data_IF_552925384532
#
_entry.id   IF_552925384532
#
_cell.length_a   1.000
_cell.length_b   1.000
_cell.length_c   1.000
_cell.angle_alpha   90.00
_cell.angle_beta   90.00
_cell.angle_gamma   90.00
#
_symmetry.space_group_name_H-M   'P 1'
#
loop_
_entity.id
_entity.type
_entity.pdbx_description
1 polymer ?
#
# COMPACT_ATOMS: atom_id res chain seq x y z
N UNK A 1 23.93 34.74 41.51
CA UNK A 1 24.31 34.32 40.39
C UNK A 1 23.26 34.18 39.73
N UNK A 2 23.56 35.74 39.04
CA UNK A 2 22.24 36.08 37.82
C UNK A 2 22.59 35.42 36.34
N UNK A 3 21.42 34.21 36.11
CA UNK A 3 21.84 33.69 34.58
C UNK A 3 20.98 34.28 33.68
N UNK A 4 21.60 34.97 32.81
CA UNK A 4 21.86 35.54 31.88
C UNK A 4 20.51 34.82 30.71
N UNK A 5 19.43 35.67 31.24
CA UNK A 5 18.23 35.12 30.65
C UNK A 5 18.86 35.70 28.51
N UNK A 6 19.07 34.84 27.90
CA UNK A 6 19.31 35.42 26.49
C UNK A 6 18.13 35.93 25.68
N UNK A 7 17.71 37.14 25.33
CA UNK A 7 16.81 37.93 24.86
C UNK A 7 16.89 37.69 23.38
N UNK A 8 15.97 36.28 22.94
CA UNK A 8 15.70 35.74 21.70
C UNK A 8 14.77 35.84 21.54
N UNK A 9 14.33 36.51 19.90
CA UNK A 9 13.51 36.86 19.18
C UNK A 9 12.63 36.03 19.62
N UNK A 10 10.82 36.77 19.83
CA UNK A 10 9.98 35.70 20.00
C UNK A 10 9.14 34.99 19.12
N UNK A 11 9.88 35.34 17.57
CA UNK A 11 9.91 34.36 16.61
C UNK A 11 10.73 33.36 16.75
N UNK A 12 11.71 33.12 17.00
CA UNK A 12 12.80 31.89 17.68
C UNK A 12 12.51 31.34 18.78
N UNK A 13 12.34 31.62 19.67
CA UNK A 13 11.16 31.04 20.49
C UNK A 13 10.36 30.13 20.45
N UNK A 14 9.41 30.81 19.52
CA UNK A 14 8.64 29.24 18.30
C UNK A 14 9.65 28.31 17.76
N UNK A 15 10.48 29.06 16.86
CA UNK A 15 11.17 27.79 15.80
C UNK A 15 11.98 27.06 17.01
N UNK A 16 12.86 27.45 17.90
CA UNK A 16 13.51 26.67 18.78
C UNK A 16 12.34 25.09 20.00
N UNK A 17 11.18 25.45 20.00
CA UNK A 17 10.79 24.57 21.14
C UNK A 17 9.81 23.53 20.14
N UNK A 18 10.34 23.33 18.98
CA UNK A 18 9.78 22.15 17.84
C UNK A 18 11.15 21.91 17.38
N UNK A 19 11.92 22.23 16.88
CA UNK A 19 13.13 21.66 16.19
C UNK A 19 13.89 20.84 16.90
N UNK A 20 14.13 21.34 18.52
CA UNK A 20 14.77 19.88 19.37
C UNK A 20 14.21 18.48 19.53
N UNK A 21 12.90 18.19 19.30
CA UNK A 21 12.08 16.61 19.50
C UNK A 21 12.86 16.29 17.87
N UNK A 22 12.70 17.02 16.57
CA UNK A 22 13.13 16.47 15.94
C UNK A 22 14.10 15.84 16.15
N UNK A 23 15.49 16.95 16.16
CA UNK A 23 16.37 17.07 15.81
C UNK A 23 16.93 15.68 17.16
N UNK A 24 15.84 15.07 18.64
CA UNK A 24 16.16 13.80 19.27
C UNK A 24 15.40 12.56 18.39
N UNK A 25 14.88 12.50 17.23
CA UNK A 25 14.21 11.84 16.33
C UNK A 25 13.35 11.13 16.95
N UNK A 26 12.62 12.24 18.06
CA UNK A 26 11.18 11.95 18.33
C UNK A 26 9.78 11.85 17.41
N UNK A 27 9.67 10.57 16.91
CA UNK A 27 8.74 10.49 15.86
C UNK A 27 7.08 11.19 16.62
N UNK A 28 6.66 11.26 15.93
CA UNK A 28 5.16 12.58 16.17
C UNK A 28 4.30 11.23 16.23
N UNK A 29 3.45 11.34 17.53
CA UNK A 29 2.38 10.38 17.82
C UNK A 29 1.76 9.51 16.78
N UNK A 30 1.30 8.22 16.50
CA UNK A 30 0.81 7.66 15.21
C UNK A 30 -0.68 8.10 15.57
N UNK A 31 -1.56 8.92 14.96
CA UNK A 31 -2.80 8.83 14.94
C UNK A 31 -3.21 7.31 15.78
N UNK A 32 -4.21 7.37 16.41
CA UNK A 32 -5.64 6.07 16.73
C UNK A 32 -5.88 5.77 15.50
N UNK A 33 -5.74 4.54 14.90
CA UNK A 33 -6.59 3.78 13.88
C UNK A 33 -7.70 2.99 14.44
N UNK A 34 -9.18 3.69 14.55
CA UNK A 34 -10.42 2.65 14.71
C UNK A 34 -9.89 1.00 14.02
N UNK A 35 -10.23 0.07 14.78
CA UNK A 35 -10.18 -1.44 13.45
C UNK A 35 -11.33 -1.55 12.75
N UNK A 36 -11.29 -0.70 11.21
CA UNK A 36 -12.52 -1.39 10.59
C UNK A 36 -13.36 -2.07 10.32
N UNK A 37 -14.31 -2.38 10.32
CA UNK A 37 -15.55 -3.61 9.99
C UNK A 37 -14.83 -4.24 8.71
N UNK A 38 -13.94 -4.84 7.73
CA UNK A 38 -13.95 -5.93 6.82
C UNK A 38 -15.22 -6.44 6.44
N UNK A 39 -16.15 -5.18 5.97
CA UNK A 39 -17.05 -6.33 4.75
C UNK A 39 -16.75 -6.41 4.02
N UNK A 40 -16.77 -8.02 3.46
CA UNK A 40 -16.51 -8.55 2.13
C UNK A 40 -17.04 -7.83 1.05
N UNK A 41 -16.23 -7.17 0.47
CA UNK A 41 -17.46 -6.55 -0.98
C UNK A 41 -17.73 -7.05 -1.88
N UNK A 42 -16.92 -8.82 -1.65
CA UNK A 42 -17.21 -9.15 -2.92
C UNK A 42 -19.19 -9.32 -3.20
N UNK A 43 -19.49 -9.36 -4.54
CA UNK A 43 -20.15 -9.41 -4.75
C UNK A 43 -20.50 -11.66 -4.86
N UNK A 44 -22.27 -11.66 -4.91
CA UNK A 44 -22.05 -12.96 -5.36
C UNK A 44 -22.02 -13.46 -6.92
N UNK A 45 -20.98 -14.58 -6.65
CA UNK A 45 -21.00 -15.23 -7.91
C UNK A 45 -21.70 -15.56 -8.74
N UNK A 46 -22.23 -15.19 -10.07
CA UNK A 46 -22.91 -15.38 -10.99
C UNK A 46 -22.31 -16.24 -11.33
N UNK A 47 -22.81 -17.62 -11.68
CA UNK A 47 -21.90 -19.11 -12.66
C UNK A 47 -22.17 -18.39 -13.84
N UNK A 48 -22.55 -18.14 -14.94
CA UNK A 48 -22.61 -18.06 -16.27
C UNK A 48 -21.96 -17.08 -16.90
N UNK A 49 -20.77 -17.35 -17.50
CA UNK A 49 -20.31 -16.45 -18.40
C UNK A 49 -19.79 -17.01 -19.69
N UNK A 50 -20.63 -16.58 -20.67
CA UNK A 50 -20.51 -17.18 -22.27
C UNK A 50 -19.61 -16.28 -22.96
N UNK A 51 -19.13 -16.80 -23.67
CA UNK A 51 -18.19 -16.09 -24.64
C UNK A 51 -18.84 -15.95 -25.78
N UNK A 52 -18.19 -15.25 -27.08
CA UNK A 52 -18.75 -14.23 -27.60
C UNK A 52 -19.11 -15.29 -28.62
N UNK A 53 -18.63 -16.91 -28.88
CA UNK A 53 -19.20 -18.01 -29.30
C UNK A 53 -20.64 -18.44 -28.99
N UNK A 54 -21.20 -18.11 -28.15
CA UNK A 54 -22.02 -18.48 -27.06
C UNK A 54 -21.69 -20.29 -25.97
N UNK A 55 -20.25 -20.37 -26.15
CA UNK A 55 -20.07 -21.69 -25.42
C UNK A 55 -20.10 -20.87 -23.75
N UNK A 56 -20.20 -21.77 -22.51
CA UNK A 56 -20.51 -21.63 -21.23
C UNK A 56 -18.76 -21.93 -21.13
N UNK A 57 -18.63 -20.76 -20.67
CA UNK A 57 -16.80 -20.91 -20.14
C UNK A 57 -16.72 -20.90 -18.80
N UNK A 58 -16.11 -21.72 -18.13
CA UNK A 58 -16.15 -21.65 -16.54
C UNK A 58 -14.68 -20.54 -16.35
N UNK A 59 -15.23 -20.13 -15.75
CA UNK A 59 -14.25 -19.20 -15.28
C UNK A 59 -13.34 -19.52 -14.34
N UNK A 60 -12.32 -20.03 -14.34
CA UNK A 60 -11.27 -20.41 -13.62
C UNK A 60 -9.83 -19.36 -13.15
N UNK A 61 -9.61 -19.04 -12.23
CA UNK A 61 -8.10 -18.32 -12.01
C UNK A 61 -6.92 -19.03 -12.33
N UNK A 62 -6.45 -18.74 -12.82
CA UNK A 62 -4.40 -19.00 -12.61
C UNK A 62 -4.08 -19.65 -11.59
N UNK A 63 -3.41 -20.48 -11.82
CA UNK A 63 -2.77 -21.46 -10.90
C UNK A 63 -1.35 -20.64 -10.07
N UNK A 64 -1.13 -20.91 -8.74
CA UNK A 64 -0.49 -20.14 -7.97
C UNK A 64 1.30 -20.42 -7.95
N UNK A 65 1.92 -19.58 -8.83
CA UNK A 65 3.16 -19.72 -9.30
C UNK A 65 3.99 -19.51 -8.39
N UNK A 66 4.99 -20.58 -8.23
CA UNK A 66 5.78 -20.61 -6.61
C UNK A 66 7.07 -19.72 -7.09
N UNK A 67 7.29 -18.98 -8.31
CA UNK A 67 8.53 -18.26 -8.94
C UNK A 67 7.98 -16.68 -8.54
N UNK A 68 6.66 -16.83 -8.25
CA UNK A 68 6.33 -15.42 -7.61
C UNK A 68 5.51 -15.21 -6.45
N UNK A 69 5.83 -15.48 -5.71
CA UNK A 69 4.84 -16.07 -4.12
C UNK A 69 4.79 -14.62 -3.64
N UNK A 70 4.81 -13.54 -3.91
CA UNK A 70 4.84 -12.22 -3.61
C UNK A 70 3.43 -11.78 -4.28
N UNK A 71 2.63 -11.00 -3.60
CA UNK A 71 1.62 -9.94 -4.28
C UNK A 71 1.44 -9.17 -5.42
N UNK A 72 2.68 -8.93 -5.90
CA UNK A 72 3.02 -8.25 -6.74
C UNK A 72 3.11 -8.83 -7.83
N UNK A 73 2.04 -8.75 -8.91
CA UNK A 73 1.85 -9.73 -9.89
C UNK A 73 2.78 -9.44 -11.13
N UNK A 74 2.61 -8.12 -11.12
CA UNK A 74 3.69 -7.30 -12.36
C UNK A 74 4.41 -8.21 -13.33
N UNK A 75 5.56 -8.78 -12.88
CA UNK A 75 6.67 -9.71 -13.09
C UNK A 75 5.65 -11.14 -13.56
N UNK A 76 5.23 -11.49 -12.97
CA UNK A 76 4.48 -12.84 -13.69
C UNK A 76 3.45 -12.37 -14.51
N UNK A 77 2.74 -11.62 -14.97
CA UNK A 77 1.82 -11.33 -16.08
C UNK A 77 3.16 -10.95 -17.22
N UNK A 78 3.98 -10.65 -16.78
CA UNK A 78 4.64 -9.88 -18.00
C UNK A 78 6.01 -11.23 -18.61
N UNK A 79 6.00 -12.30 -17.85
CA UNK A 79 6.53 -13.14 -18.01
C UNK A 79 5.46 -14.46 -19.29
N UNK A 80 4.64 -14.37 -18.51
CA UNK A 80 3.12 -15.45 -19.23
C UNK A 80 3.17 -14.95 -20.71
N UNK A 81 2.97 -13.54 -20.30
CA UNK A 81 3.10 -12.67 -22.00
C UNK A 81 3.97 -13.05 -22.93
N UNK A 82 5.08 -12.80 -22.43
CA UNK A 82 6.24 -13.61 -23.33
C UNK A 82 6.37 -14.69 -23.51
N UNK A 83 5.67 -15.78 -22.86
CA UNK A 83 5.75 -17.15 -23.24
C UNK A 83 4.71 -17.40 -24.20
N UNK A 84 3.64 -16.89 -24.22
CA UNK A 84 2.58 -16.50 -25.19
C UNK A 84 3.02 -16.61 -26.11
N UNK A 85 3.40 -15.40 -26.39
CA UNK A 85 4.33 -15.01 -28.19
C UNK A 85 5.37 -15.59 -28.20
N UNK A 86 6.08 -16.77 -27.40
CA UNK A 86 7.31 -17.39 -27.50
C UNK A 86 6.93 -18.55 -28.67
N UNK A 87 5.62 -18.94 -28.58
CA UNK A 87 5.06 -20.01 -29.06
C UNK A 87 4.28 -19.65 -30.29
N UNK A 88 3.88 -18.61 -30.73
CA UNK A 88 3.65 -17.89 -32.17
C UNK A 88 4.93 -17.94 -33.26
#
# INVERSE_FOLDING_TARGET
MEGTESVLNPHDKMRGRSVTRVATGEQAPRPAREPGTITDPRPPLSPELTDKSGRVVELKTAPTDQWFPFGNQTRHCYTRYLEYHWYD
#
